data_IF_117655860007
#
_entry.id   IF_117655860007
#
_cell.length_a   1.000
_cell.length_b   1.000
_cell.length_c   1.000
_cell.angle_alpha   90.00
_cell.angle_beta   90.00
_cell.angle_gamma   90.00
#
_symmetry.space_group_name_H-M   'P 1'
#
loop_
_entity.id
_entity.type
_entity.pdbx_description
1 polymer ?
#
# COMPACT_ATOMS: atom_id res chain seq x y z
N UNK A 1 7.82 19.09 -45.38
CA UNK A 1 7.90 18.10 -44.33
C UNK A 1 9.05 18.84 -43.30
N UNK A 2 8.14 19.42 -41.87
CA UNK A 2 8.69 19.70 -40.99
C UNK A 2 7.87 20.14 -40.23
N UNK A 3 6.83 19.77 -39.42
CA UNK A 3 6.17 20.22 -38.35
C UNK A 3 5.02 19.34 -37.78
N UNK A 4 5.97 17.78 -37.54
CA UNK A 4 4.86 17.27 -36.64
C UNK A 4 6.04 16.30 -35.33
N UNK A 5 6.72 17.27 -35.40
CA UNK A 5 7.66 17.01 -33.84
C UNK A 5 7.28 17.35 -32.71
N UNK A 6 6.07 18.46 -32.13
CA UNK A 6 6.34 19.75 -31.39
C UNK A 6 5.14 18.66 -30.38
N UNK A 7 4.57 17.60 -30.44
CA UNK A 7 3.60 16.78 -29.92
C UNK A 7 4.36 16.27 -28.49
N UNK A 8 5.33 15.51 -28.56
CA UNK A 8 6.15 14.71 -27.81
C UNK A 8 6.28 14.98 -26.23
N UNK A 9 6.00 16.03 -25.79
CA UNK A 9 6.62 17.09 -24.48
C UNK A 9 4.93 16.25 -23.21
N UNK A 10 3.98 16.06 -23.89
CA UNK A 10 2.91 16.33 -23.66
C UNK A 10 2.26 14.51 -22.81
N UNK A 11 2.97 13.69 -22.90
CA UNK A 11 2.91 12.31 -22.41
C UNK A 11 3.89 11.94 -21.54
N UNK A 12 3.91 13.12 -21.41
CA UNK A 12 4.74 12.72 -19.43
C UNK A 12 4.12 12.98 -18.72
N UNK A 13 3.22 13.32 -18.23
CA UNK A 13 2.07 12.86 -17.37
C UNK A 13 2.37 11.64 -16.60
N UNK A 14 2.97 11.95 -15.23
CA UNK A 14 3.15 10.55 -14.07
C UNK A 14 2.04 9.56 -14.10
N UNK A 15 2.20 8.40 -14.31
CA UNK A 15 1.05 7.23 -13.43
C UNK A 15 1.39 7.09 -12.31
N UNK A 16 1.03 7.16 -11.42
CA UNK A 16 1.00 6.65 -10.00
C UNK A 16 1.51 4.98 -10.30
N UNK A 17 2.49 4.25 -10.46
CA UNK A 17 3.01 3.19 -9.97
C UNK A 17 4.21 3.61 -9.09
N UNK A 18 4.21 3.21 -7.71
CA UNK A 18 4.92 3.63 -7.02
C UNK A 18 4.49 2.54 -5.04
N UNK A 19 5.49 2.33 -4.44
CA UNK A 19 5.44 1.71 -3.40
C UNK A 19 6.34 2.14 -1.90
N UNK A 20 5.37 1.70 -0.93
CA UNK A 20 6.13 1.63 0.27
C UNK A 20 5.87 0.65 1.15
N UNK A 21 7.08 0.87 2.10
CA UNK A 21 7.09 -0.59 2.94
C UNK A 21 7.14 -0.02 4.30
N UNK A 22 6.26 -1.11 4.84
CA UNK A 22 6.71 -1.30 6.54
C UNK A 22 7.57 -2.07 6.57
N UNK A 23 8.73 -1.90 7.48
CA UNK A 23 9.90 -3.09 8.10
C UNK A 23 9.40 -3.28 9.13
N UNK A 24 9.05 -4.76 9.57
CA UNK A 24 8.92 -5.61 10.42
C UNK A 24 10.28 -5.87 11.20
N UNK A 25 11.10 -6.92 10.79
CA UNK A 25 12.52 -7.26 10.93
C UNK A 25 13.57 -7.06 10.03
N UNK A 26 14.09 -5.56 9.25
CA UNK A 26 15.59 -5.74 8.84
C UNK A 26 14.02 -5.99 6.98
N UNK A 27 15.27 -6.37 6.33
CA UNK A 27 15.01 -5.86 4.66
C UNK A 27 14.18 -7.39 4.33
N UNK A 28 14.07 -8.23 4.90
CA UNK A 28 13.60 -9.67 4.78
C UNK A 28 12.43 -10.01 5.30
N UNK A 29 11.56 -8.72 6.07
CA UNK A 29 10.68 -9.26 6.81
C UNK A 29 9.84 -8.00 6.71
N UNK A 30 8.53 -7.74 5.57
CA UNK A 30 8.23 -6.42 5.03
C UNK A 30 6.78 -6.76 4.70
N UNK A 31 6.07 -5.39 5.21
CA UNK A 31 4.91 -5.46 4.25
C UNK A 31 4.79 -3.96 3.41
N UNK A 32 4.31 -4.58 2.14
CA UNK A 32 4.91 -3.37 0.91
C UNK A 32 3.47 -3.28 0.01
N UNK A 33 3.09 -1.76 0.07
CA UNK A 33 2.11 -1.48 -0.56
C UNK A 33 1.95 -0.92 -1.57
N UNK A 34 1.73 -1.45 -2.84
CA UNK A 34 1.93 -0.89 -3.64
C UNK A 34 0.57 -0.12 -4.60
N UNK A 35 0.32 0.79 -5.40
CA UNK A 35 -0.32 1.85 -5.63
C UNK A 35 -0.13 1.87 -7.06
N UNK A 36 -1.13 1.45 -8.31
CA UNK A 36 -0.83 1.18 -9.32
C UNK A 36 -2.13 2.03 -10.29
N UNK A 37 -1.57 2.71 -11.11
CA UNK A 37 -3.07 3.79 -12.08
C UNK A 37 -2.39 2.96 -13.18
N UNK A 38 -3.41 2.26 -13.91
CA UNK A 38 -3.87 1.71 -14.99
C UNK A 38 -3.51 3.04 -16.53
N UNK A 39 -3.96 3.97 -16.14
CA UNK A 39 -3.73 4.95 -17.31
C UNK A 39 -3.44 6.74 -16.38
N UNK A 40 -2.82 7.22 -17.11
CA UNK A 40 -2.74 8.59 -16.42
C UNK A 40 -4.02 9.25 -16.46
N UNK A 41 -5.24 9.41 -17.05
CA UNK A 41 -6.09 10.19 -16.79
C UNK A 41 -7.32 9.22 -16.04
N UNK A 42 -6.75 8.48 -15.31
CA UNK A 42 -7.95 7.78 -14.40
C UNK A 42 -7.23 8.38 -13.07
N UNK A 43 -8.45 8.65 -12.19
CA UNK A 43 -8.33 8.76 -11.31
C UNK A 43 -8.29 8.39 -10.20
N UNK A 44 -8.41 6.57 -10.37
CA UNK A 44 -8.09 5.68 -9.16
C UNK A 44 -6.90 4.78 -9.39
N UNK A 45 -6.79 4.04 -8.31
CA UNK A 45 -5.18 3.36 -8.31
C UNK A 45 -5.63 2.32 -7.62
N UNK A 46 -5.33 1.12 -8.24
CA UNK A 46 -5.43 -0.19 -7.60
C UNK A 46 -4.73 -0.77 -6.23
N UNK A 47 -4.33 -0.91 -5.13
CA UNK A 47 -3.87 -1.29 -4.61
C UNK A 47 -3.36 -2.42 -3.83
N UNK A 48 -2.08 -2.99 -3.70
CA UNK A 48 -1.94 -4.57 -3.72
C UNK A 48 -1.01 -4.11 -2.63
N UNK A 49 -1.11 -5.78 -1.79
CA UNK A 49 -0.23 -5.58 -0.26
C UNK A 49 0.31 -6.35 -1.15
N UNK A 50 2.18 -6.56 -0.91
CA UNK A 50 2.85 -7.91 -0.57
C UNK A 50 3.27 -7.90 0.93
N UNK A 51 2.89 -8.94 1.16
CA UNK A 51 3.49 -9.76 2.58
C UNK A 51 5.06 -10.56 1.92
N UNK A 52 6.02 -10.26 2.69
CA UNK A 52 7.31 -11.18 2.41
C UNK A 52 8.03 -11.35 3.97
N UNK A 53 8.29 -12.62 4.24
CA UNK A 53 8.92 -13.19 5.36
C UNK A 53 10.14 -14.37 4.50
N UNK A 54 10.93 -13.47 4.20
CA UNK A 54 12.33 -14.12 3.09
C UNK A 54 13.09 -15.29 4.30
N UNK A 55 13.63 -16.68 3.74
CA UNK A 55 13.12 -16.82 2.40
C UNK A 55 12.05 -17.80 2.77
N UNK A 56 11.12 -17.49 3.48
CA UNK A 56 9.85 -18.12 4.20
C UNK A 56 8.51 -18.38 3.10
N UNK A 57 8.54 -17.30 3.08
CA UNK A 57 7.08 -16.74 2.46
C UNK A 57 7.18 -14.90 1.60
N UNK A 58 7.28 -15.10 0.13
CA UNK A 58 6.15 -13.68 -0.29
C UNK A 58 5.50 -13.62 -1.14
N UNK A 59 4.08 -13.58 -0.42
CA UNK A 59 2.77 -13.40 -0.95
C UNK A 59 2.22 -11.74 -1.16
N UNK A 60 1.54 -12.13 -3.04
CA UNK A 60 0.65 -10.66 -3.14
C UNK A 60 -1.08 -11.14 -3.31
N UNK A 61 -1.59 -9.90 -2.17
CA UNK A 61 -2.85 -9.76 -2.25
C UNK A 61 -3.24 -8.15 -3.36
N UNK A 62 -4.65 -8.89 -3.74
CA UNK A 62 -5.11 -7.61 -4.45
C UNK A 62 -5.93 -7.17 -3.15
N UNK A 63 -5.89 -5.45 -2.79
CA UNK A 63 -6.86 -5.41 -1.93
C UNK A 63 -8.24 -4.20 -2.29
N UNK A 64 -7.85 -3.18 -3.29
CA UNK A 64 -9.12 -2.60 -3.72
C UNK A 64 -8.80 -2.05 -4.44
N UNK A 65 -9.39 -1.16 -5.52
CA UNK A 65 -9.26 0.08 -6.16
C UNK A 65 -10.14 1.14 -6.14
N UNK A 66 -9.15 2.38 -5.68
CA UNK A 66 -9.75 3.11 -4.82
C UNK A 66 -9.42 4.71 -5.47
N UNK A 67 -10.33 5.94 -5.28
CA UNK A 67 -9.80 7.28 -6.25
C UNK A 67 -8.42 7.47 -5.27
N UNK A 68 -7.77 8.02 -6.21
CA UNK A 68 -6.05 8.10 -5.70
C UNK A 68 -6.09 9.28 -4.35
N UNK A 69 -7.08 10.53 -4.11
CA UNK A 69 -7.58 11.19 -3.29
C UNK A 69 -7.78 10.39 -2.11
N UNK A 70 -8.26 9.15 -2.23
CA UNK A 70 -9.00 8.51 -1.07
C UNK A 70 -8.31 7.20 -0.48
N UNK A 71 -6.43 7.17 -1.26
CA UNK A 71 -5.58 6.79 -0.65
C UNK A 71 -5.27 6.64 1.09
N UNK A 72 -5.96 6.28 1.71
CA UNK A 72 -5.09 5.79 3.49
C UNK A 72 -5.55 4.66 3.70
N UNK A 73 -4.79 4.20 4.04
CA UNK A 73 -4.39 2.55 4.25
C UNK A 73 -3.49 2.37 5.28
N UNK A 74 -4.52 2.24 6.82
CA UNK A 74 -3.90 2.05 7.82
C UNK A 74 -3.41 0.65 8.40
N UNK A 75 -2.07 0.93 8.89
CA UNK A 75 -1.45 -0.49 9.55
C UNK A 75 -1.87 -1.25 10.57
N UNK A 76 -2.41 -2.03 11.05
CA UNK A 76 -2.43 -2.23 12.71
C UNK A 76 -1.87 -3.37 13.08
N UNK A 77 -0.78 -3.50 13.94
CA UNK A 77 -0.18 -4.90 14.49
C UNK A 77 -1.45 -5.50 15.84
N UNK A 78 -2.56 -6.70 14.60
CA UNK A 78 -2.97 -7.52 15.46
C UNK A 78 -2.80 -8.37 16.54
N UNK A 79 -1.79 -9.12 16.08
CA UNK A 79 -0.99 -10.46 17.26
C UNK A 79 0.38 -10.31 16.40
N UNK A 80 0.65 -11.34 16.99
CA UNK A 80 2.26 -12.23 16.34
C UNK A 80 2.11 -12.73 14.99
N UNK A 81 2.64 -11.75 14.04
CA UNK A 81 3.04 -11.64 12.62
C UNK A 81 1.87 -11.76 12.12
N UNK A 82 0.71 -11.32 13.07
CA UNK A 82 -0.94 -10.70 12.15
C UNK A 82 -1.36 -9.29 12.36
N UNK A 83 -0.75 -8.93 11.23
CA UNK A 83 -1.48 -7.19 10.67
C UNK A 83 -2.64 -7.37 10.12
N UNK A 84 -3.46 -6.46 10.22
CA UNK A 84 -4.66 -5.66 9.33
C UNK A 84 -4.21 -4.24 9.13
N UNK A 85 -4.83 -4.59 7.91
CA UNK A 85 -4.99 -3.59 7.06
C UNK A 85 -6.45 -2.71 7.02
N UNK A 86 -6.87 -1.55 7.36
CA UNK A 86 -7.93 -0.94 6.94
C UNK A 86 -8.02 0.41 5.94
N UNK A 87 -8.55 0.24 4.90
CA UNK A 87 -8.75 1.72 4.30
C UNK A 87 -10.67 2.15 4.06
N UNK A 88 -10.99 2.76 5.00
CA UNK A 88 -12.22 3.30 5.02
C UNK A 88 -12.98 2.16 6.08
N UNK A 89 -14.21 1.66 5.25
CA UNK A 89 -14.80 0.66 5.98
C UNK A 89 -14.07 -1.21 4.97
N UNK A 90 -13.29 -0.99 4.31
CA UNK A 90 -12.59 -2.25 3.76
C UNK A 90 -11.58 -2.47 4.95
N UNK A 91 -11.47 -4.12 5.34
CA UNK A 91 -10.67 -4.27 6.09
C UNK A 91 -10.31 -5.64 5.28
N UNK A 92 -8.78 -6.00 5.56
CA UNK A 92 -7.72 -7.04 5.54
C UNK A 92 -6.99 -7.58 6.47
N UNK A 93 -6.77 -8.68 6.68
CA UNK A 93 -6.01 -9.23 7.87
C UNK A 93 -5.43 -10.53 7.19
N UNK A 94 -3.98 -10.02 7.40
CA UNK A 94 -2.64 -11.21 6.96
C UNK A 94 -1.85 -11.53 7.97
N UNK A 95 -1.15 -13.02 7.66
CA UNK A 95 -0.29 -13.42 8.57
C UNK A 95 1.12 -13.71 7.72
N UNK A 96 1.96 -13.43 8.20
CA UNK A 96 3.45 -13.28 7.77
C UNK A 96 4.23 -14.49 8.34
N UNK A 97 3.66 -15.33 8.55
CA UNK A 97 4.16 -16.53 8.76
C UNK A 97 4.32 -17.58 7.89
N UNK A 98 3.32 -17.58 7.09
CA UNK A 98 2.84 -18.34 5.94
C UNK A 98 2.89 -17.10 4.36
N UNK A 99 2.24 -15.95 4.94
CA UNK A 99 2.18 -14.80 4.02
C UNK A 99 0.66 -15.46 3.32
N UNK A 100 -0.15 -15.51 4.11
CA UNK A 100 -1.67 -15.80 4.07
C UNK A 100 -2.90 -14.97 4.34
N UNK A 101 -3.69 -14.56 3.81
CA UNK A 101 -4.66 -13.99 3.97
C UNK A 101 -5.63 -14.99 5.04
N UNK A 102 -6.07 -13.99 5.49
CA UNK A 102 -7.07 -14.54 7.30
C UNK A 102 -8.36 -13.98 6.68
N UNK A 103 -9.50 -14.85 7.75
CA UNK A 103 -11.03 -14.03 7.89
C UNK A 103 -11.12 -12.38 8.43
N UNK A 104 -11.78 -11.68 7.49
CA UNK A 104 -11.29 -10.09 7.89
C UNK A 104 -12.50 -10.10 9.71
N UNK A 105 -11.69 -9.33 10.04
CA UNK A 105 -12.23 -9.22 11.92
C UNK A 105 -13.65 -8.25 11.74
N UNK A 106 -14.20 -8.93 12.82
CA UNK A 106 -15.50 -8.02 13.15
C UNK A 106 -14.75 -6.66 13.22
N UNK A 107 -14.16 -6.19 14.19
CA UNK A 107 -14.03 -5.57 14.58
C UNK A 107 -12.36 -5.24 14.51
N UNK A 108 -11.60 -3.90 13.72
CA UNK A 108 -9.91 -3.33 13.79
C UNK A 108 -9.65 -3.44 15.09
N UNK A 109 -8.38 -4.28 15.65
CA UNK A 109 -8.22 -4.44 16.63
C UNK A 109 -6.41 -4.04 16.73
N UNK A 110 -5.58 -3.95 17.56
CA UNK A 110 -4.16 -4.42 17.53
C UNK A 110 -3.52 -2.55 17.71
N UNK A 111 -2.11 -2.56 17.77
CA UNK A 111 -1.62 -1.40 17.91
C UNK A 111 -1.07 -0.53 16.38
N UNK A 112 -1.82 0.62 16.10
CA UNK A 112 -1.35 1.20 14.86
C UNK A 112 -0.03 0.87 14.66
N UNK A 113 0.30 1.04 13.60
CA UNK A 113 1.88 1.06 13.20
C UNK A 113 2.00 2.07 12.19
N UNK A 114 0.96 2.50 11.73
CA UNK A 114 1.14 3.88 10.83
C UNK A 114 -0.04 3.67 9.27
N UNK A 115 0.21 4.47 8.61
CA UNK A 115 -0.65 5.08 7.19
C UNK A 115 0.28 5.30 6.37
N UNK A 116 -0.47 4.46 5.71
CA UNK A 116 -0.08 3.92 3.99
C UNK A 116 -0.88 5.27 3.03
N UNK A 117 -0.40 6.56 2.58
CA UNK A 117 -0.97 7.29 1.69
C UNK A 117 -0.24 8.13 0.49
N UNK A 118 -0.74 8.23 -0.62
CA UNK A 118 -0.35 9.21 -1.77
C UNK A 118 0.42 10.73 -0.58
N UNK A 119 1.49 11.49 -1.24
CA UNK A 119 1.76 12.86 -0.74
C UNK A 119 1.74 13.61 -1.88
N UNK A 120 1.95 14.85 -1.52
CA UNK A 120 1.24 16.01 -2.46
C UNK A 120 1.68 15.13 -3.82
N UNK A 121 2.96 15.05 -4.36
CA UNK A 121 3.43 14.36 -5.51
C UNK A 121 2.78 13.45 -6.16
N UNK A 122 1.81 12.55 -5.77
CA UNK A 122 1.46 11.02 -5.79
C UNK A 122 1.83 9.91 -5.54
N UNK A 123 3.38 10.63 -4.53
CA UNK A 123 4.11 9.07 -4.27
C UNK A 123 3.41 8.50 -2.69
N UNK A 124 3.68 7.14 -3.06
CA UNK A 124 2.85 6.50 -2.18
C UNK A 124 4.24 6.23 -0.89
N UNK A 125 3.66 6.85 0.52
CA UNK A 125 4.41 6.61 1.23
C UNK A 125 4.17 6.34 2.45
N UNK A 126 4.79 5.73 3.46
CA UNK A 126 4.60 5.11 5.17
C UNK A 126 4.82 6.04 5.79
N UNK A 127 3.76 6.50 6.74
CA UNK A 127 3.94 7.30 7.69
C UNK A 127 3.97 6.65 9.14
N UNK A 128 5.00 6.21 9.96
CA UNK A 128 4.83 5.37 11.08
C UNK A 128 3.96 6.51 12.39
N UNK A 129 3.07 5.67 12.86
CA UNK A 129 1.88 6.10 14.01
C UNK A 129 2.77 6.82 14.86
N UNK A 130 2.56 8.24 15.40
CA UNK A 130 3.13 8.73 17.00
C UNK A 130 3.07 7.90 17.48
N UNK A 131 4.37 7.33 17.72
CA UNK A 131 4.38 6.85 19.57
C UNK A 131 3.87 7.57 20.62
N UNK A 132 2.89 7.19 21.71
CA UNK A 132 2.02 8.28 22.31
C UNK A 132 4.08 8.10 23.22
N UNK A 133 4.37 9.05 23.76
CA UNK A 133 4.82 9.50 24.65
C UNK A 133 4.51 8.84 25.90
N UNK A 134 4.94 7.83 26.33
CA UNK A 134 4.45 7.26 27.69
C UNK A 134 5.58 7.95 28.48
#
# INVERSE_FOLDING_TARGET
MRKLFLLAPLLLAGCVDDSATYHIDGNEHTLTVRAMQEHFWKKDVTLELIAARLPDCQRRFELATLPAADVELELFASGENVYTLRAGELVWRVETNGCTEMEEPEQVSGQPLGLFHLDENDKLVFEEAETPIQ
#
